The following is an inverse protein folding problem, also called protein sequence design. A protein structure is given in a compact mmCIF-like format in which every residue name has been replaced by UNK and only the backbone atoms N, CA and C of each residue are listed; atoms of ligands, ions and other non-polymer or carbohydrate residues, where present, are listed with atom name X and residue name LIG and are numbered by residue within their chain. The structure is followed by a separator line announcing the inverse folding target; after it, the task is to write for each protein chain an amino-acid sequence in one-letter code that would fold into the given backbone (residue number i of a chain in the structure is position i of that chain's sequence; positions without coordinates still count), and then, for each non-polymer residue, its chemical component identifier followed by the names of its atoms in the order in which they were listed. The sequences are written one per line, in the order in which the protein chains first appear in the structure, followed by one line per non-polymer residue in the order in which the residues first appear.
data_IF_700780560714
#
_entry.id   IF_700780560714
#
_cell.length_a   1.000
_cell.length_b   1.000
_cell.length_c   1.000
_cell.angle_alpha   90.00
_cell.angle_beta   90.00
_cell.angle_gamma   90.00
#
_symmetry.space_group_name_H-M   'P 1'
#
loop_
_entity.id
_entity.type
_entity.pdbx_description
1 polymer ?
#
# COMPACT_ATOMS: atom_id res chain seq x y z
N UNK A 1 -14.16 11.74 -26.94
CA UNK A 1 -13.58 10.62 -25.70
C UNK A 1 -12.70 9.65 -26.58
N UNK A 2 -11.65 9.50 -26.85
CA UNK A 2 -10.67 8.42 -27.28
C UNK A 2 -11.23 7.09 -26.37
N UNK A 3 -11.07 5.93 -27.62
CA UNK A 3 -11.54 4.57 -27.56
C UNK A 3 -10.84 4.22 -26.37
N UNK A 4 -9.71 4.72 -25.88
CA UNK A 4 -8.77 4.25 -24.97
C UNK A 4 -8.70 4.29 -23.93
N UNK A 5 -10.12 5.42 -23.30
CA UNK A 5 -10.67 6.01 -22.15
C UNK A 5 -11.06 4.64 -20.85
N UNK A 6 -12.44 4.27 -21.80
CA UNK A 6 -13.10 3.77 -21.71
C UNK A 6 -13.17 2.04 -20.68
N UNK A 7 -11.76 1.76 -20.21
CA UNK A 7 -11.41 1.15 -20.34
C UNK A 7 -10.47 0.99 -19.16
N UNK A 8 -9.83 1.75 -18.43
CA UNK A 8 -9.42 2.27 -17.39
C UNK A 8 -10.42 2.70 -16.03
N UNK A 9 -10.43 1.76 -14.99
CA UNK A 9 -10.87 2.60 -13.84
C UNK A 9 -10.03 3.17 -12.75
N UNK A 10 -10.27 4.15 -12.17
CA UNK A 10 -9.36 4.53 -11.22
C UNK A 10 -9.97 3.61 -9.87
N UNK A 11 -9.06 3.14 -9.11
CA UNK A 11 -9.68 2.18 -7.87
C UNK A 11 -8.46 3.03 -6.32
N UNK A 12 -7.73 4.30 -6.78
CA UNK A 12 -7.19 4.77 -5.86
C UNK A 12 -7.93 4.58 -4.61
N UNK A 13 -8.52 6.07 -4.57
CA UNK A 13 -9.56 5.44 -2.76
C UNK A 13 -9.98 4.07 -2.50
N UNK A 14 -10.63 3.03 -3.44
CA UNK A 14 -10.33 2.00 -2.67
C UNK A 14 -9.39 0.97 -2.52
N UNK A 15 -7.97 1.61 -3.00
CA UNK A 15 -6.89 0.36 -2.67
C UNK A 15 -6.34 1.53 -1.29
N UNK A 16 -6.64 3.14 -1.24
CA UNK A 16 -6.45 3.42 -0.10
C UNK A 16 -6.94 3.72 1.56
N UNK A 17 -8.28 2.73 1.05
CA UNK A 17 -9.72 1.85 2.05
C UNK A 17 -8.99 1.01 2.59
N UNK A 18 -9.56 0.32 1.69
CA UNK A 18 -9.55 -1.44 1.68
C UNK A 18 -9.34 -2.50 0.33
N UNK A 19 -8.94 -3.48 1.12
CA UNK A 19 -8.84 -4.69 0.31
C UNK A 19 -9.97 -5.23 -0.29
N UNK A 20 -10.73 -5.30 0.83
CA UNK A 20 -12.70 -5.79 0.24
C UNK A 20 -12.76 -4.99 -1.15
N UNK A 21 -12.17 -3.33 -0.83
CA UNK A 21 -13.25 -2.41 -1.97
C UNK A 21 -12.37 -2.90 -3.38
N UNK A 22 -10.83 -3.06 -3.40
CA UNK A 22 -10.24 -3.34 -4.02
C UNK A 22 -10.59 -4.35 -4.84
N UNK A 23 -10.65 -5.70 -4.22
CA UNK A 23 -11.43 -6.98 -4.45
C UNK A 23 -13.24 -6.75 -5.30
N UNK A 24 -13.61 -6.53 -5.12
CA UNK A 24 -15.01 -5.79 -5.53
C UNK A 24 -14.58 -5.27 -6.68
N UNK A 25 -13.95 -4.57 -6.91
CA UNK A 25 -13.44 -3.43 -8.37
C UNK A 25 -12.69 -4.82 -9.21
N UNK A 26 -11.84 -5.51 -8.68
CA UNK A 26 -11.56 -6.74 -9.29
C UNK A 26 -12.47 -7.53 -9.91
N UNK A 27 -13.41 -8.43 -8.96
CA UNK A 27 -14.55 -9.13 -9.40
C UNK A 27 -15.25 -8.87 -10.24
N UNK A 28 -15.92 -7.50 -10.34
CA UNK A 28 -16.78 -6.84 -11.00
C UNK A 28 -16.47 -6.69 -12.48
N UNK A 29 -14.91 -6.68 -12.77
CA UNK A 29 -14.30 -6.64 -14.27
C UNK A 29 -13.52 -7.84 -14.57
N UNK A 30 -13.23 -8.84 -13.52
CA UNK A 30 -12.84 -10.15 -13.74
C UNK A 30 -13.49 -11.24 -13.66
N UNK A 31 -13.24 -12.82 -13.94
CA UNK A 31 -13.73 -13.43 -13.52
C UNK A 31 -12.58 -13.94 -12.75
N UNK A 32 -12.69 -13.61 -11.62
CA UNK A 32 -11.23 -13.99 -10.38
C UNK A 32 -11.33 -14.97 -9.58
N UNK A 33 -10.69 -16.11 -9.00
CA UNK A 33 -11.20 -16.84 -8.05
C UNK A 33 -9.98 -16.45 -6.87
N UNK A 34 -10.67 -16.88 -5.51
CA UNK A 34 -9.82 -16.47 -4.15
C UNK A 34 -10.34 -16.92 -3.17
N UNK A 35 -9.19 -17.25 -2.34
CA UNK A 35 -9.80 -17.47 -1.48
C UNK A 35 -9.56 -16.94 -0.18
N UNK A 36 -10.54 -16.04 0.64
CA UNK A 36 -10.42 -15.20 1.84
C UNK A 36 -9.57 -15.83 3.41
N UNK A 37 -8.54 -15.51 4.12
CA UNK A 37 -7.89 -16.27 4.84
C UNK A 37 -7.77 -14.96 5.95
N UNK A 38 -8.50 -14.86 7.06
CA UNK A 38 -9.03 -13.69 7.91
C UNK A 38 -9.11 -12.53 7.13
N UNK A 39 -8.32 -11.26 6.98
CA UNK A 39 -8.20 -10.38 6.39
C UNK A 39 -7.55 -10.10 4.93
N UNK A 40 -7.18 -11.05 4.78
CA UNK A 40 -6.37 -12.01 3.18
C UNK A 40 -6.84 -12.28 2.36
N UNK A 41 -6.84 -11.92 1.00
CA UNK A 41 -7.63 -12.41 0.01
C UNK A 41 -6.76 -13.65 -0.94
N UNK A 42 -6.21 -14.33 -0.77
CA UNK A 42 -4.87 -15.41 -1.55
C UNK A 42 -6.08 -16.00 -3.32
N UNK A 43 -5.05 -14.98 -4.27
CA UNK A 43 -5.73 -14.84 -5.79
C UNK A 43 -5.18 -16.34 -6.23
N UNK A 44 -6.67 -17.46 -6.55
CA UNK A 44 -5.85 -18.76 -6.93
C UNK A 44 -5.38 -18.62 -8.22
N UNK A 45 -6.03 -17.86 -8.84
CA UNK A 45 -5.77 -17.51 -10.83
C UNK A 45 -4.80 -17.09 -11.42
N UNK A 46 -4.24 -16.27 -10.30
CA UNK A 46 -2.87 -15.21 -10.73
C UNK A 46 -2.92 -14.35 -12.22
N UNK A 47 -4.31 -14.29 -12.61
CA UNK A 47 -4.64 -13.53 -13.72
C UNK A 47 -4.43 -12.43 -14.05
N UNK A 48 -4.06 -11.79 -12.70
CA UNK A 48 -3.90 -9.90 -12.57
C UNK A 48 -2.02 -9.84 -12.18
N UNK A 49 -2.31 -9.04 -13.51
CA UNK A 49 -0.25 -8.54 -13.20
C UNK A 49 -0.71 -7.09 -12.41
N UNK A 50 0.30 -6.57 -11.64
CA UNK A 50 0.97 -5.44 -11.09
C UNK A 50 2.33 -4.73 -11.69
N UNK A 51 1.63 -3.40 -12.32
CA UNK A 51 2.80 -2.88 -12.94
C UNK A 51 2.62 -1.62 -12.24
N UNK A 52 4.44 -1.08 -11.68
CA UNK A 52 4.84 0.23 -10.96
C UNK A 52 5.06 1.16 -12.26
N UNK A 53 4.85 1.92 -12.04
CA UNK A 53 5.62 2.78 -12.95
C UNK A 53 5.46 4.50 -12.49
N UNK A 54 7.13 5.24 -12.44
CA UNK A 54 7.10 6.74 -12.27
C UNK A 54 7.35 7.45 -13.54
N UNK A 55 6.75 8.42 -13.89
CA UNK A 55 7.25 9.54 -14.86
C UNK A 55 6.45 8.64 -15.93
N UNK A 56 5.70 7.99 -15.99
CA UNK A 56 4.97 7.11 -17.27
C UNK A 56 6.15 6.18 -17.64
N UNK A 57 6.81 5.64 -16.61
CA UNK A 57 8.02 4.65 -17.12
C UNK A 57 7.92 3.41 -16.45
N UNK A 58 7.09 2.05 -17.21
CA UNK A 58 7.50 1.10 -15.52
C UNK A 58 8.43 0.46 -15.59
N UNK A 59 9.13 0.57 -14.03
CA UNK A 59 9.92 -0.07 -13.90
C UNK A 59 10.07 -1.71 -12.44
N UNK A 60 8.29 -1.52 -12.33
CA UNK A 60 8.42 -3.02 -11.48
C UNK A 60 6.82 -3.74 -12.16
N UNK A 61 7.04 -4.80 -12.58
CA UNK A 61 5.82 -5.72 -13.29
C UNK A 61 6.08 -7.53 -12.10
N UNK A 62 4.77 -7.70 -12.10
CA UNK A 62 4.61 -9.10 -11.16
C UNK A 62 3.15 -9.62 -11.35
N UNK A 63 2.85 -10.97 -10.57
CA UNK A 63 1.55 -11.12 -11.05
C UNK A 63 1.15 -10.87 -8.98
N UNK A 64 -0.07 -10.48 -9.10
CA UNK A 64 -1.00 -10.37 -7.92
C UNK A 64 -0.78 -11.72 -6.98
N UNK A 65 -0.30 -12.10 -6.30
CA UNK A 65 -0.61 -13.72 -5.37
C UNK A 65 -1.47 -13.65 -3.95
N UNK A 66 -1.72 -11.89 -3.48
CA UNK A 66 -2.71 -11.92 -2.72
C UNK A 66 -3.13 -10.39 -2.33
N UNK A 67 -3.60 -10.08 -1.91
CA UNK A 67 -4.26 -8.88 -1.53
C UNK A 67 -4.67 -8.68 -0.15
N UNK A 68 -4.65 -7.59 0.60
CA UNK A 68 -4.62 -7.71 2.66
C UNK A 68 -4.56 -6.51 3.39
N UNK A 69 -4.50 -6.56 4.58
CA UNK A 69 -4.91 -5.06 5.28
C UNK A 69 -3.77 -5.28 5.52
N UNK A 70 -3.03 -3.66 6.13
CA UNK A 70 -1.71 -3.41 6.98
C UNK A 70 -1.88 -4.38 8.12
N UNK A 71 -0.66 -4.43 8.15
CA UNK A 71 -0.30 -5.41 9.87
C UNK A 71 -0.47 -4.24 10.75
N UNK A 72 -0.26 -3.11 10.91
CA UNK A 72 -0.87 -2.41 11.86
C UNK A 72 -2.78 -1.65 11.80
N UNK A 73 -3.70 -2.36 11.31
CA UNK A 73 -4.92 -2.27 11.33
C UNK A 73 -4.98 -0.79 10.70
N UNK A 74 -4.17 -0.08 10.22
CA UNK A 74 -4.81 1.12 9.56
C UNK A 74 -5.24 0.96 7.80
N UNK A 75 -6.18 2.13 7.71
CA UNK A 75 -6.55 2.24 6.29
C UNK A 75 -5.62 1.23 4.97
N UNK A 76 -6.47 1.01 4.34
CA UNK A 76 -5.05 0.70 2.93
C UNK A 76 -4.98 -0.48 3.03
N UNK A 77 -4.62 -0.84 1.52
CA UNK A 77 -4.18 -2.30 1.05
C UNK A 77 -2.66 -2.31 0.77
N UNK A 78 -2.06 -3.94 1.33
CA UNK A 78 -1.25 -4.50 0.77
C UNK A 78 -1.49 -5.50 -0.55
N UNK A 79 -0.44 -5.00 -1.70
CA UNK A 79 -0.91 -5.86 -2.94
C UNK A 79 0.78 -6.79 -2.74
N UNK A 80 0.60 -7.90 -2.76
CA UNK A 80 1.79 -9.37 -2.84
C UNK A 80 1.91 -9.35 -4.02
N UNK A 81 3.20 -9.19 -4.72
CA UNK A 81 3.60 -9.49 -6.12
C UNK A 81 4.66 -10.57 -6.15
N UNK A 82 4.26 -11.50 -7.06
CA UNK A 82 5.08 -12.22 -7.59
C UNK A 82 5.58 -11.78 -8.70
N UNK A 83 7.40 -11.54 -8.66
CA UNK A 83 7.94 -11.65 -10.09
C UNK A 83 8.96 -12.27 -10.26
N UNK A 84 9.57 -12.95 -11.52
CA UNK A 84 10.40 -14.24 -11.41
C UNK A 84 11.22 -14.94 -10.41
N UNK A 85 11.97 -13.72 -9.71
CA UNK A 85 12.77 -14.01 -8.47
C UNK A 85 12.17 -14.44 -7.05
N UNK A 86 11.29 -13.76 -6.88
CA UNK A 86 10.53 -12.86 -5.52
C UNK A 86 9.11 -12.58 -5.07
N UNK A 87 8.97 -13.05 -3.98
CA UNK A 87 7.45 -12.07 -3.39
C UNK A 87 7.89 -10.66 -3.11
N UNK A 88 7.03 -9.59 -3.55
CA UNK A 88 7.43 -8.12 -3.25
C UNK A 88 6.09 -7.98 -2.19
N UNK A 89 5.95 -7.37 -1.12
CA UNK A 89 4.78 -6.39 -0.71
C UNK A 89 5.07 -4.95 -0.97
N UNK A 90 3.70 -4.61 -1.45
CA UNK A 90 3.60 -3.25 -2.42
C UNK A 90 2.62 -2.50 -1.43
N UNK A 91 2.94 -1.24 -0.61
CA UNK A 91 1.92 -0.76 0.24
C UNK A 91 1.55 0.52 -0.05
N UNK A 92 0.44 0.93 -1.23
CA UNK A 92 0.58 2.10 -2.08
C UNK A 92 -0.47 2.89 -0.88
N UNK A 93 -0.26 4.67 -0.79
CA UNK A 93 -0.20 5.05 0.54
C UNK A 93 -0.30 6.53 -0.48
N UNK A 94 -1.28 7.47 0.13
CA UNK A 94 -1.58 8.78 -0.47
C UNK A 94 -0.53 9.31 -0.53
N UNK A 95 0.92 9.13 -0.05
CA UNK A 95 2.62 9.37 0.56
C UNK A 95 3.70 9.05 -0.74
N UNK A 96 3.28 7.95 -1.08
CA UNK A 96 3.83 7.10 -2.15
C UNK A 96 3.44 6.88 -3.93
N UNK A 97 1.77 7.06 -3.84
CA UNK A 97 1.32 6.88 -4.72
C UNK A 97 0.54 8.25 -5.38
N UNK A 98 0.37 8.39 -6.93
CA UNK A 98 -0.14 9.37 -7.36
C UNK A 98 -1.40 8.87 -7.34
N UNK A 99 -1.74 7.45 -8.43
CA UNK A 99 -2.75 7.14 -8.83
C UNK A 99 -2.74 5.76 -8.86
N UNK A 100 -3.71 5.21 -8.83
CA UNK A 100 -3.69 2.88 -9.10
C UNK A 100 -5.44 3.05 -10.01
N UNK A 101 -4.80 2.70 -11.43
CA UNK A 101 -5.74 2.39 -12.55
C UNK A 101 -5.76 0.84 -12.59
N UNK A 102 -7.04 0.55 -12.92
CA UNK A 102 -7.29 -0.66 -13.19
C UNK A 102 -7.61 -0.71 -14.53
N UNK A 103 -6.86 -1.36 -15.79
CA UNK A 103 -6.86 -1.61 -17.08
C UNK A 103 -7.86 -3.29 -17.45
N UNK A 104 -8.81 -2.74 -17.60
CA UNK A 104 -9.72 -3.93 -17.86
C UNK A 104 -9.30 -5.14 -18.85
N UNK A 105 -8.89 -4.16 -20.27
CA UNK A 105 -8.24 -5.22 -20.96
C UNK A 105 -7.11 -5.52 -21.28
N UNK A 106 -6.35 -5.69 -19.70
CA UNK A 106 -5.21 -6.16 -19.82
C UNK A 106 -5.18 -6.76 -18.65
N UNK A 107 -6.19 -7.03 -18.03
CA UNK A 107 -5.95 -6.98 -16.79
C UNK A 107 -4.43 -7.00 -15.60
N UNK A 108 -4.25 -5.70 -15.86
CA UNK A 108 -3.66 -4.63 -15.30
C UNK A 108 -3.77 -3.61 -14.07
N UNK A 109 -3.27 -4.30 -12.96
CA UNK A 109 -3.41 -2.69 -11.82
C UNK A 109 -1.82 -2.30 -12.35
N UNK A 110 -2.12 -0.67 -12.34
CA UNK A 110 -1.17 -0.03 -12.65
C UNK A 110 -1.34 0.99 -11.54
N UNK A 111 0.13 1.11 -10.38
CA UNK A 111 0.41 2.23 -9.81
C UNK A 111 1.49 2.96 -10.02
N UNK A 112 1.15 4.14 -10.38
CA UNK A 112 1.87 5.52 -10.38
C UNK A 112 2.86 6.30 -9.05
N UNK A 113 3.80 5.94 -8.95
CA UNK A 113 4.37 6.07 -8.21
C UNK A 113 5.73 7.21 -7.62
N UNK A 114 4.73 7.81 -6.50
CA UNK A 114 5.59 9.20 -6.32
C UNK A 114 5.60 9.34 -5.20
N UNK A 115 6.74 9.93 -4.82
CA UNK A 115 7.12 10.15 -2.96
C UNK A 115 6.75 11.67 -3.17
N UNK A 116 5.96 11.11 -2.06
CA UNK A 116 5.55 13.31 -1.67
C UNK A 116 5.51 13.25 -0.56
N UNK A 117 5.82 12.06 0.40
CA UNK A 117 6.32 12.36 2.02
C UNK A 117 8.02 12.14 2.23
N UNK A 118 8.44 12.61 3.40
CA UNK A 118 9.62 12.35 3.92
C UNK A 118 9.54 11.65 5.37
N UNK A 119 10.39 10.76 5.57
CA UNK A 119 10.33 10.18 7.02
C UNK A 119 10.95 11.36 8.38
N UNK A 120 9.84 11.64 8.65
CA UNK A 120 9.91 12.84 10.05
C UNK A 120 11.35 12.01 10.45
N UNK A 121 11.82 11.30 10.65
CA UNK A 121 13.33 10.20 11.46
C UNK A 121 14.47 11.02 10.65
N UNK A 122 14.42 9.84 9.68
CA UNK A 122 15.63 9.96 9.01
C UNK A 122 15.68 11.11 7.68
N UNK A 123 14.37 11.71 7.48
CA UNK A 123 14.60 12.53 5.97
C UNK A 123 14.39 12.11 4.76
N UNK A 124 14.64 10.71 4.63
CA UNK A 124 14.59 10.12 3.22
C UNK A 124 13.20 9.95 2.72
N UNK A 125 13.11 9.88 1.32
CA UNK A 125 11.81 9.93 1.12
C UNK A 125 11.08 8.31 1.57
N UNK A 126 9.54 8.64 1.22
CA UNK A 126 8.95 7.38 1.99
C UNK A 126 8.31 6.66 0.50
N UNK A 127 9.08 5.37 -0.04
CA UNK A 127 9.07 5.18 -1.55
C UNK A 127 7.70 3.79 -1.36
N UNK A 128 7.20 3.10 -2.26
CA UNK A 128 6.01 2.27 -2.67
C UNK A 128 6.31 1.30 -2.13
N UNK A 129 7.56 0.40 -1.20
CA UNK A 129 7.81 -0.68 -0.78
C UNK A 129 8.27 -0.23 0.48
N UNK A 130 7.94 0.79 1.12
CA UNK A 130 8.27 0.91 2.71
C UNK A 130 6.93 0.53 3.16
N UNK A 131 7.19 0.48 4.80
CA UNK A 131 6.63 -0.02 6.06
C UNK A 131 6.93 1.34 6.14
N UNK A 132 5.33 1.85 6.48
CA UNK A 132 5.18 3.15 6.67
C UNK A 132 4.55 2.95 8.02
N UNK A 133 4.47 3.92 8.91
CA UNK A 133 4.25 3.99 10.25
C UNK A 133 3.66 5.64 10.74
N UNK A 134 2.35 6.15 10.98
CA UNK A 134 2.42 7.14 11.42
C UNK A 134 1.84 7.47 12.87
N UNK A 135 2.17 8.63 13.43
CA UNK A 135 1.98 9.01 14.67
C UNK A 135 0.25 9.36 14.69
N UNK A 136 -0.47 9.05 15.52
CA UNK A 136 -2.13 8.76 15.78
C UNK A 136 -2.64 10.10 16.20
N UNK A 137 -1.88 10.63 16.51
CA UNK A 137 -2.17 11.96 17.07
C UNK A 137 -1.82 13.46 16.33
N UNK A 138 -0.46 13.44 15.13
CA UNK A 138 -0.23 13.99 14.69
C UNK A 138 -0.32 14.03 12.85
N UNK A 139 -0.14 12.55 12.77
CA UNK A 139 -0.27 12.08 11.28
C UNK A 139 1.17 11.93 11.06
N UNK A 140 1.84 12.67 11.20
CA UNK A 140 3.77 12.69 10.83
C UNK A 140 3.98 11.21 10.95
N UNK A 141 4.67 11.01 9.31
CA UNK A 141 5.07 9.86 8.44
C UNK A 141 6.66 9.71 8.78
N UNK A 142 6.66 7.88 8.95
CA UNK A 142 8.26 7.86 9.05
C UNK A 142 8.45 6.13 8.56
N UNK A 143 9.09 5.96 8.13
CA UNK A 143 9.75 4.39 7.98
C UNK A 143 9.12 3.70 9.52
N UNK A 144 8.45 2.69 9.34
CA UNK A 144 7.97 1.99 10.55
C UNK A 144 8.81 1.95 11.48
N UNK A 145 10.43 1.28 11.43
CA UNK A 145 11.24 0.66 11.71
C UNK A 145 11.76 2.20 12.56
N UNK A 146 12.16 3.13 11.99
CA UNK A 146 12.51 4.11 12.12
C UNK A 146 11.84 5.10 13.49
N UNK A 147 10.47 5.21 12.98
CA UNK A 147 9.76 5.25 14.18
C UNK A 147 9.70 4.66 15.15
N UNK A 148 9.29 3.19 15.54
CA UNK A 148 9.32 2.46 16.24
C UNK A 148 10.71 2.76 17.63
N UNK A 149 11.78 2.39 16.74
CA UNK A 149 13.28 2.59 17.65
C UNK A 149 13.42 4.17 18.24
N UNK A 150 12.61 5.33 17.53
CA UNK A 150 12.68 6.75 18.23
C UNK A 150 11.67 6.70 19.57
N UNK A 151 10.54 5.81 19.36
CA UNK A 151 9.40 6.09 20.48
C UNK A 151 10.07 5.17 21.52
N UNK A 152 10.72 4.29 21.06
CA UNK A 152 11.50 3.25 22.32
C UNK A 152 12.78 4.17 23.16
N UNK A 153 13.38 4.72 22.12
CA UNK A 153 14.01 5.72 22.64
C UNK A 153 13.95 6.69 23.65
N UNK A 154 12.81 7.34 23.11
CA UNK A 154 12.30 9.13 23.44
C UNK A 154 10.96 9.09 24.21
N UNK A 155 9.94 8.07 24.00
CA UNK A 155 8.68 7.93 24.57
C UNK A 155 7.65 8.89 24.00
N UNK A 156 8.03 9.86 22.35
CA UNK A 156 7.15 10.88 22.55
C UNK A 156 7.22 10.77 20.59
N UNK A 157 6.72 11.17 20.28
CA UNK A 157 6.38 11.56 18.70
C UNK A 157 7.38 12.37 18.51
N UNK A 158 8.28 12.20 17.07
CA UNK A 158 9.36 13.47 16.64
C UNK A 158 8.73 14.63 16.19
N UNK A 159 7.68 14.99 15.79
CA UNK A 159 7.28 15.94 15.54
C UNK A 159 6.70 16.77 16.33
N UNK A 160 4.76 16.01 17.16
CA UNK A 160 4.34 16.67 18.24
C UNK A 160 4.72 16.31 19.49
N UNK A 161 5.68 16.08 19.42
CA UNK A 161 6.24 15.81 21.00
C UNK A 161 5.92 14.86 22.03
N UNK A 162 4.49 14.65 22.21
CA UNK A 162 3.53 14.13 22.45
C UNK A 162 3.35 12.67 23.31
N UNK A 163 3.19 12.10 23.67
CA UNK A 163 3.75 11.19 23.94
C UNK A 163 3.42 9.97 23.83
N UNK A 164 4.11 8.52 23.66
CA UNK A 164 3.64 7.60 22.65
C UNK A 164 4.64 6.20 22.98
N UNK A 165 3.83 5.27 23.17
CA UNK A 165 4.65 3.80 23.70
C UNK A 165 3.87 3.27 22.48
N UNK A 166 5.23 1.67 22.97
CA UNK A 166 4.81 0.63 21.76
C UNK A 166 3.94 -0.33 22.73
N UNK A 167 2.89 -0.92 21.93
CA UNK A 167 2.22 -2.09 22.48
C UNK A 167 3.47 -3.97 22.65
N UNK A 168 3.22 -4.56 23.59
CA UNK A 168 3.02 -5.85 23.29
C UNK A 168 3.29 -6.34 21.73
N UNK A 169 2.44 -5.91 20.68
CA UNK A 169 2.03 -6.20 19.29
C UNK A 169 2.83 -5.19 18.38
N UNK A 170 3.33 -4.25 19.00
CA UNK A 170 4.22 -3.46 17.95
C UNK A 170 3.52 -1.88 17.61
N UNK A 171 1.86 -1.91 18.12
CA UNK A 171 0.69 -0.59 17.87
C UNK A 171 1.29 0.28 18.95
N UNK A 172 0.82 1.30 18.23
CA UNK A 172 1.85 2.83 18.77
C UNK A 172 0.60 3.48 19.83
N UNK A 173 0.58 3.33 20.72
CA UNK A 173 -0.32 3.63 21.99
C UNK A 173 -0.14 5.05 22.59
N UNK A 174 -1.07 5.86 22.93
CA UNK A 174 -0.90 7.05 23.28
C UNK A 174 -0.87 7.16 25.04
N UNK A 175 0.31 7.61 25.02
CA UNK A 175 0.25 7.75 26.73
C UNK A 175 -0.84 8.77 27.69
#
# INVERSE_FOLDING_TARGET
MSPKEATRIDITEATFKDPLEVIKNLSANFNISYTKVIQTYVMEDRIIDLVLEKEGSAYFKGKIVWIGNRKDDTEGTIFCVQTDSDLKKINPTAENTEKVILDKKKAIVRISTEAKAKCSVCGKNIEIFDDVAGCPLCEAKAHKDHLFDWIKMKNSCPVCKKRLSLSSTGQIIID
#
